data_IF_001100866482
#
_entry.id   IF_001100866482
#
_cell.length_a   1.000
_cell.length_b   1.000
_cell.length_c   1.000
_cell.angle_alpha   90.00
_cell.angle_beta   90.00
_cell.angle_gamma   90.00
#
_symmetry.space_group_name_H-M   'P 1'
#
loop_
_entity.id
_entity.type
_entity.pdbx_description
1 polymer ?
#
# COMPACT_ATOMS: atom_id res chain seq x y z
N UNK A 1 10.53 -9.91 -2.47
CA UNK A 1 10.45 -9.37 -4.05
C UNK A 1 9.82 -7.57 -4.11
N UNK A 2 11.03 -7.06 -4.67
CA UNK A 2 10.95 -5.40 -5.03
C UNK A 2 9.99 -5.10 -6.19
N UNK A 3 8.97 -4.50 -5.94
CA UNK A 3 8.22 -3.76 -6.75
C UNK A 3 7.85 -2.51 -7.21
N UNK A 4 7.73 -2.32 -8.07
CA UNK A 4 7.62 -0.85 -8.42
C UNK A 4 6.13 -0.24 -9.15
N UNK A 5 5.49 0.99 -8.77
CA UNK A 5 4.33 1.42 -8.86
C UNK A 5 4.82 3.18 -9.29
N UNK A 6 3.71 3.32 -10.31
CA UNK A 6 3.75 4.28 -11.44
C UNK A 6 2.57 5.21 -11.00
N UNK A 7 2.54 6.92 -10.37
CA UNK A 7 1.24 7.28 -10.31
C UNK A 7 0.41 7.50 -11.36
N UNK A 8 -0.57 7.34 -11.59
CA UNK A 8 -2.06 7.15 -12.46
C UNK A 8 -3.17 9.03 -12.06
N UNK A 9 -3.06 9.64 -12.39
CA UNK A 9 -3.92 10.82 -12.39
C UNK A 9 -5.43 11.17 -12.58
N UNK A 10 -6.12 10.54 -11.28
CA UNK A 10 -7.54 10.15 -11.31
C UNK A 10 -7.77 10.30 -9.57
N UNK A 11 -8.27 11.66 -9.27
CA UNK A 11 -8.06 11.82 -8.09
C UNK A 11 -9.49 12.88 -7.31
N UNK A 12 -10.40 11.70 -6.66
CA UNK A 12 -11.41 12.16 -5.56
C UNK A 12 -11.25 11.73 -4.28
N UNK A 13 -11.38 12.66 -2.93
CA UNK A 13 -11.66 12.53 -1.84
C UNK A 13 -12.17 12.97 -1.30
N UNK A 14 -12.50 11.77 0.23
CA UNK A 14 -13.04 11.82 1.38
C UNK A 14 -13.56 11.49 2.37
N UNK A 15 -13.54 11.63 3.29
CA UNK A 15 -14.22 11.60 5.05
C UNK A 15 -13.23 10.29 5.40
N UNK A 16 -12.74 10.41 7.16
CA UNK A 16 -13.56 9.88 8.12
C UNK A 16 -12.98 8.66 9.10
N UNK A 17 -12.98 8.72 10.56
CA UNK A 17 -12.64 7.66 11.42
C UNK A 17 -11.05 6.63 11.33
N UNK A 18 -10.20 7.07 11.84
CA UNK A 18 -8.96 6.48 12.09
C UNK A 18 -9.23 4.69 12.65
N UNK A 19 -8.81 3.97 11.70
CA UNK A 19 -8.20 2.63 12.19
C UNK A 19 -6.54 3.12 12.85
N UNK A 20 -6.13 2.10 13.02
CA UNK A 20 -4.86 1.33 14.12
C UNK A 20 -3.67 1.21 12.64
N UNK A 21 -4.59 2.05 11.48
CA UNK A 21 -2.98 2.13 10.13
C UNK A 21 -3.59 3.13 9.28
N UNK A 22 -2.53 4.07 9.55
CA UNK A 22 -3.01 5.78 8.89
C UNK A 22 -1.89 5.65 7.33
N UNK A 23 -1.85 5.19 6.52
CA UNK A 23 -1.13 4.72 5.14
C UNK A 23 -0.71 6.67 4.92
N UNK A 24 0.44 6.94 5.05
CA UNK A 24 0.79 7.89 4.43
C UNK A 24 0.15 8.64 3.12
N UNK A 25 -0.12 9.73 2.90
CA UNK A 25 -0.49 10.39 1.75
C UNK A 25 -0.07 10.57 0.45
N UNK A 26 1.12 10.24 0.73
CA UNK A 26 2.10 10.26 -0.53
C UNK A 26 2.22 8.86 -1.06
N UNK A 27 1.58 7.96 -0.83
CA UNK A 27 1.58 7.01 -1.19
C UNK A 27 0.19 6.32 -1.84
N UNK A 28 -0.90 7.10 -1.13
CA UNK A 28 -2.67 6.78 -2.04
C UNK A 28 -2.21 7.53 -2.98
N UNK A 29 -3.77 6.60 -3.76
CA UNK A 29 -3.63 7.13 -5.21
C UNK A 29 -3.81 5.61 -6.05
N UNK A 30 -3.78 6.15 -7.03
CA UNK A 30 -3.53 4.60 -8.41
C UNK A 30 -2.36 4.89 -8.76
N UNK A 31 -2.06 3.47 -9.30
CA UNK A 31 -0.58 3.23 -9.51
C UNK A 31 -0.72 1.93 -10.50
N UNK A 32 0.23 2.20 -11.43
CA UNK A 32 0.26 1.25 -12.87
C UNK A 32 1.39 -0.12 -11.90
N UNK A 33 1.36 -1.50 -12.27
CA UNK A 33 2.50 -2.05 -11.81
C UNK A 33 3.12 -2.87 -13.03
N UNK A 34 4.03 -2.44 -13.10
CA UNK A 34 4.64 -3.86 -14.53
C UNK A 34 4.20 -5.47 -14.34
N UNK A 35 3.48 -5.80 -15.53
CA UNK A 35 3.52 -7.42 -15.27
C UNK A 35 1.88 -7.38 -14.70
N UNK A 36 0.97 -6.54 -14.42
CA UNK A 36 -0.35 -6.59 -14.06
C UNK A 36 -1.42 -5.92 -15.28
N UNK A 37 -1.88 -6.12 -15.61
CA UNK A 37 -2.80 -5.46 -16.44
C UNK A 37 -3.68 -4.42 -15.89
N UNK A 38 -4.43 -4.78 -14.22
CA UNK A 38 -5.06 -4.02 -13.86
C UNK A 38 -4.34 -2.81 -13.10
N UNK A 39 -4.95 -1.75 -12.62
CA UNK A 39 -5.05 -0.40 -11.82
C UNK A 39 -4.49 -1.43 -10.52
N UNK A 40 -3.56 -0.88 -9.89
CA UNK A 40 -3.38 -0.51 -8.57
C UNK A 40 -3.82 0.44 -7.59
N UNK A 41 -4.60 0.14 -6.88
CA UNK A 41 -5.24 1.60 -6.02
C UNK A 41 -4.57 1.02 -4.26
N UNK A 42 -4.40 2.19 -3.92
CA UNK A 42 -3.78 2.36 -2.31
C UNK A 42 -4.33 3.52 -2.00
N UNK A 43 -5.25 3.41 -0.77
CA UNK A 43 -5.89 4.18 -0.22
C UNK A 43 -5.20 4.27 1.20
N UNK A 44 -6.21 5.01 2.07
CA UNK A 44 -5.72 5.12 3.41
C UNK A 44 -5.75 3.85 4.68
N UNK A 45 -6.31 2.58 4.09
CA UNK A 45 -6.35 1.47 5.08
C UNK A 45 -6.85 0.46 3.95
N UNK A 46 -6.32 0.16 2.65
CA UNK A 46 -6.04 -0.79 1.15
C UNK A 46 -5.72 -0.61 0.20
N UNK A 47 -4.97 -1.58 0.11
CA UNK A 47 -4.31 -2.00 -0.88
C UNK A 47 -4.31 -3.14 -1.88
N UNK A 48 -4.85 -2.90 -3.41
CA UNK A 48 -5.21 -4.04 -4.53
C UNK A 48 -4.43 -4.87 -4.01
N UNK A 49 -4.65 -6.41 -4.04
CA UNK A 49 -4.26 -7.21 -4.22
C UNK A 49 -3.35 -7.87 -2.52
N UNK A 50 -3.61 -6.86 -1.85
CA UNK A 50 -2.86 -7.26 -0.40
C UNK A 50 -3.81 -7.09 0.92
N UNK A 51 -5.15 -6.43 0.21
CA UNK A 51 -5.87 -6.36 1.44
C UNK A 51 -5.89 -5.18 2.05
N UNK A 52 -6.88 -5.23 3.39
CA UNK A 52 -7.03 -4.21 4.77
C UNK A 52 -5.60 -4.15 5.32
N UNK A 53 -4.69 -2.99 5.53
CA UNK A 53 -4.03 -2.34 6.59
C UNK A 53 -4.55 -2.62 8.00
N UNK A 54 -3.93 -3.54 8.81
CA UNK A 54 -4.34 -3.43 9.71
C UNK A 54 -3.73 -2.71 10.76
N UNK A 55 -2.46 -2.61 11.12
CA UNK A 55 -1.55 -1.50 11.70
C UNK A 55 -0.20 -1.21 11.29
N UNK A 56 0.28 -0.03 11.54
CA UNK A 56 2.20 0.52 11.01
C UNK A 56 2.42 -0.19 12.26
N UNK A 57 4.00 -0.20 11.90
CA UNK A 57 4.78 -0.63 12.69
C UNK A 57 5.43 0.37 13.27
N UNK A 58 5.54 0.67 14.82
CA UNK A 58 6.15 2.41 14.97
C UNK A 58 7.46 2.63 15.12
N UNK A 59 8.27 1.26 14.56
CA UNK A 59 9.79 1.43 15.21
C UNK A 59 10.43 1.48 13.80
N UNK A 60 9.34 1.18 12.83
CA UNK A 60 10.48 1.19 11.18
C UNK A 60 8.92 2.03 10.01
N UNK A 61 9.78 3.39 10.02
CA UNK A 61 9.20 4.47 8.79
C UNK A 61 8.46 2.95 7.63
N UNK A 62 6.87 3.53 7.40
CA UNK A 62 6.76 3.03 6.21
C UNK A 62 6.52 1.50 6.07
N UNK A 63 6.84 0.81 7.25
CA UNK A 63 5.89 -0.12 7.68
C UNK A 63 5.12 -0.76 8.01
N UNK A 64 3.85 -1.66 7.46
CA UNK A 64 2.95 -2.00 7.42
C UNK A 64 2.44 -3.28 7.04
N UNK A 65 1.29 -3.87 7.97
CA UNK A 65 0.70 -5.06 7.91
C UNK A 65 -0.65 -5.00 7.65
N UNK A 66 -0.59 -5.54 6.07
CA UNK A 66 -1.87 -6.32 5.36
C UNK A 66 -2.39 -7.46 5.67
N UNK A 67 -3.91 -7.20 5.80
CA UNK A 67 -4.34 -8.25 5.54
C UNK A 67 -5.11 -8.93 4.62
N UNK A 68 -5.32 -10.20 3.91
CA UNK A 68 -6.12 -9.95 2.71
C UNK A 68 -7.32 -11.15 2.88
N UNK A 69 -8.50 -11.18 2.95
CA UNK A 69 -9.44 -11.83 3.40
C UNK A 69 -10.12 -12.83 2.12
N UNK A 70 -9.35 -12.79 1.48
CA UNK A 70 -9.78 -13.75 0.35
C UNK A 70 -8.52 -15.05 0.70
N UNK A 71 -7.27 -14.45 0.37
CA UNK A 71 -6.38 -15.23 0.58
C UNK A 71 -6.01 -15.84 1.97
N UNK A 72 -6.89 -15.12 3.06
CA UNK A 72 -6.69 -15.34 4.52
C UNK A 72 -4.95 -15.15 4.80
N UNK A 73 -4.41 -14.04 4.15
CA UNK A 73 -2.58 -13.84 4.21
C UNK A 73 -2.44 -12.99 4.92
N UNK A 74 -1.32 -12.75 5.82
CA UNK A 74 -1.04 -11.61 6.56
C UNK A 74 0.22 -11.22 5.79
N UNK A 75 0.88 -10.04 5.21
CA UNK A 75 1.83 -10.05 4.76
C UNK A 75 2.27 -8.43 5.28
N UNK A 76 3.87 -8.58 5.57
CA UNK A 76 4.49 -6.98 5.75
C UNK A 76 5.14 -6.34 4.29
N UNK A 77 4.11 -5.50 4.52
CA UNK A 77 4.70 -4.59 3.42
C UNK A 77 5.34 -3.00 3.93
N UNK A 78 6.75 -2.85 3.24
CA UNK A 78 7.38 -1.94 3.64
C UNK A 78 7.50 -0.67 2.53
N UNK A 79 7.09 0.29 1.75
CA UNK A 79 7.28 1.47 1.12
C UNK A 79 8.41 1.97 1.09
N UNK A 80 9.03 1.95 0.07
CA UNK A 80 10.42 2.66 -0.53
C UNK A 80 9.98 4.14 -1.37
N UNK A 81 9.72 5.23 -0.40
CA UNK A 81 9.55 6.35 -1.52
C UNK A 81 10.31 6.34 -2.94
N UNK A 82 10.51 6.68 -4.04
CA UNK A 82 11.80 7.24 -4.53
C UNK A 82 11.60 8.54 -5.67
N UNK A 83 10.08 9.00 -6.05
CA UNK A 83 9.67 9.64 -6.80
C UNK A 83 8.21 10.15 -6.49
N UNK A 84 7.68 11.23 -6.93
CA UNK A 84 6.25 11.72 -6.74
C UNK A 84 5.60 10.86 -7.93
N UNK A 85 5.92 10.33 -8.74
CA UNK A 85 5.32 9.55 -9.32
C UNK A 85 5.57 7.65 -9.33
N UNK A 86 6.72 7.83 -8.77
CA UNK A 86 7.22 6.16 -9.24
C UNK A 86 7.25 6.08 -6.68
N UNK A 87 6.89 4.87 -6.98
CA UNK A 87 6.54 4.05 -5.03
C UNK A 87 7.23 3.10 -5.35
N UNK A 88 8.21 2.43 -4.65
CA UNK A 88 8.99 0.75 -4.77
C UNK A 88 8.15 0.55 -3.61
N UNK A 89 7.90 -0.84 -3.15
CA UNK A 89 7.24 -1.62 -1.86
C UNK A 89 8.21 -2.96 -1.97
N UNK A 90 8.50 -3.61 -0.98
CA UNK A 90 8.94 -5.19 -0.52
C UNK A 90 7.80 -5.84 0.37
N UNK A 91 7.77 -7.14 -0.21
CA UNK A 91 7.12 -7.72 0.47
C UNK A 91 7.98 -9.02 1.17
N UNK A 92 7.34 -9.45 2.81
CA UNK A 92 7.28 -10.52 3.83
C UNK A 92 6.25 -10.96 4.09
N UNK A 93 6.98 -12.34 4.40
CA UNK A 93 5.96 -12.94 5.00
C UNK A 93 5.94 -12.95 6.67
N UNK A 94 7.15 -12.71 6.40
CA UNK A 94 8.23 -12.83 8.49
C UNK A 94 7.70 -10.90 8.56
N UNK A 95 7.14 -11.26 10.02
CA UNK A 95 6.90 -9.75 10.24
C UNK A 95 7.74 -9.19 11.07
#
# INVERSE_FOLDING_TARGET
MLTTLGKSIVGLSSFSLLPSCSISSSFTGIWLQPGLVDLITINNTWFSLKGTCLYGQQDVKYKYIYYNEQTRCKRCILFIPRHSNALQYRESMYL
#
